data_IF_552289975772
#
_entry.id   IF_552289975772
#
_cell.length_a   1.000
_cell.length_b   1.000
_cell.length_c   1.000
_cell.angle_alpha   90.00
_cell.angle_beta   90.00
_cell.angle_gamma   90.00
#
_symmetry.space_group_name_H-M   'P 1'
#
loop_
_entity.id
_entity.type
_entity.pdbx_description
1 polymer ?
#
# COMPACT_ATOMS: atom_id res chain seq x y z
N UNK A 1 -8.27 5.27 -10.81
CA UNK A 1 -7.59 5.68 -9.61
C UNK A 1 -8.82 7.01 -9.36
N UNK A 2 -9.44 7.32 -8.40
CA UNK A 2 -10.61 8.17 -7.68
C UNK A 2 -9.69 9.17 -6.46
N UNK A 3 -9.76 10.79 -7.12
CA UNK A 3 -9.44 11.61 -5.80
C UNK A 3 -10.07 11.65 -5.13
N UNK A 4 -9.66 10.77 -3.69
CA UNK A 4 -10.32 11.54 -2.11
C UNK A 4 -10.27 12.97 -1.52
N UNK A 5 -9.07 13.06 -1.67
CA UNK A 5 -8.88 14.95 -1.41
C UNK A 5 -7.19 15.45 -1.39
N UNK A 6 -7.44 16.34 -0.92
CA UNK A 6 -6.03 17.19 -0.55
C UNK A 6 -5.53 17.54 0.91
N UNK A 7 -4.01 17.36 1.08
CA UNK A 7 -3.70 17.94 2.18
C UNK A 7 -4.18 19.23 2.96
N UNK A 8 -4.07 19.81 4.04
CA UNK A 8 -4.22 21.71 4.05
C UNK A 8 -3.43 22.16 3.66
N UNK A 9 -2.02 21.82 3.39
CA UNK A 9 -1.35 22.85 2.93
C UNK A 9 -1.15 22.56 0.96
N UNK A 10 -2.46 22.09 0.64
CA UNK A 10 -2.75 22.07 -0.92
C UNK A 10 -1.51 20.67 -1.42
N UNK A 11 -0.53 20.26 -0.97
CA UNK A 11 0.49 20.03 -1.45
C UNK A 11 0.23 18.32 -1.82
N UNK A 12 -0.20 18.03 -1.03
CA UNK A 12 -0.56 16.47 -1.41
C UNK A 12 -2.03 16.08 -2.10
N UNK A 13 -1.78 15.55 -2.80
CA UNK A 13 -3.48 15.06 -3.32
C UNK A 13 -3.43 13.61 -3.16
N UNK A 14 -4.39 13.26 -2.54
CA UNK A 14 -4.44 11.71 -2.12
C UNK A 14 -5.83 10.68 -2.82
N UNK A 15 -5.31 9.41 -3.45
CA UNK A 15 -5.76 9.19 -4.37
C UNK A 15 -6.17 7.62 -3.52
N UNK A 16 -7.26 6.74 -4.20
CA UNK A 16 -7.35 5.20 -3.97
C UNK A 16 -6.24 4.68 -4.73
N UNK A 17 -6.17 3.57 -4.71
CA UNK A 17 -4.42 2.83 -5.17
C UNK A 17 -5.57 1.97 -5.90
N UNK A 18 -4.97 2.00 -7.19
CA UNK A 18 -5.16 0.79 -8.02
C UNK A 18 -4.10 0.14 -8.53
N UNK A 19 -3.87 -1.38 -9.41
CA UNK A 19 -3.12 -2.01 -9.67
C UNK A 19 -2.36 -1.46 -10.57
N UNK A 20 -2.19 -0.75 -11.20
CA UNK A 20 -1.32 0.31 -12.20
C UNK A 20 -0.47 0.82 -11.02
N UNK A 21 -1.01 1.43 -9.99
CA UNK A 21 -0.23 2.78 -9.26
C UNK A 21 0.48 1.64 -8.24
N UNK A 22 0.66 0.28 -7.64
CA UNK A 22 0.81 -0.60 -6.63
C UNK A 22 2.44 -0.45 -7.08
N UNK A 23 2.39 -0.79 -8.40
CA UNK A 23 4.07 -0.53 -8.67
C UNK A 23 4.93 0.38 -8.26
N UNK A 24 4.23 1.62 -8.47
CA UNK A 24 4.70 3.12 -8.40
C UNK A 24 5.12 2.36 -6.51
N UNK A 25 3.82 2.86 -6.62
CA UNK A 25 3.76 2.80 -4.55
C UNK A 25 4.94 1.66 -3.92
N UNK A 26 5.29 0.37 -4.74
CA UNK A 26 5.98 -0.02 -3.71
C UNK A 26 7.62 0.49 -3.44
N UNK A 27 8.16 1.65 -4.28
CA UNK A 27 9.10 2.44 -3.95
C UNK A 27 9.20 2.83 -2.85
N UNK A 28 7.98 3.52 -2.66
CA UNK A 28 7.93 4.56 -1.20
C UNK A 28 8.28 3.19 0.01
N UNK A 29 7.48 2.12 -0.33
CA UNK A 29 7.71 1.07 0.69
C UNK A 29 9.22 0.52 0.88
N UNK A 30 9.84 0.52 -0.20
CA UNK A 30 11.43 -0.34 -0.69
C UNK A 30 12.43 1.36 0.11
N UNK A 31 11.98 2.69 0.10
CA UNK A 31 12.72 3.53 0.57
C UNK A 31 12.01 3.93 1.75
N UNK A 32 10.82 3.92 2.29
CA UNK A 32 10.33 4.41 3.43
C UNK A 32 10.14 3.08 4.54
N UNK A 33 9.59 2.26 4.00
CA UNK A 33 9.06 1.28 4.83
C UNK A 33 10.02 0.09 5.49
N UNK A 34 10.60 -0.45 4.57
CA UNK A 34 11.81 -1.29 4.94
C UNK A 34 12.92 -1.09 6.13
N UNK A 35 13.67 -0.25 5.71
CA UNK A 35 14.29 0.50 6.55
C UNK A 35 14.19 1.21 7.52
N UNK A 36 13.13 1.58 7.66
CA UNK A 36 12.59 2.75 9.42
C UNK A 36 11.08 1.03 10.30
N UNK A 37 10.57 0.79 9.55
CA UNK A 37 9.59 0.04 10.42
C UNK A 37 10.20 -0.82 11.34
N UNK A 38 10.05 -0.71 12.67
CA UNK A 38 10.84 -1.25 13.88
C UNK A 38 11.03 -3.19 13.35
N UNK A 39 9.85 -4.24 12.81
CA UNK A 39 9.80 -5.62 12.48
C UNK A 39 10.70 -5.50 11.54
N UNK A 40 10.45 -5.08 10.23
CA UNK A 40 11.12 -5.15 8.78
C UNK A 40 12.90 -4.89 9.26
N UNK A 41 13.03 -3.66 10.05
CA UNK A 41 14.29 -3.35 10.81
C UNK A 41 14.91 -4.73 11.42
N UNK A 42 14.12 -5.40 12.30
CA UNK A 42 14.29 -6.78 13.52
C UNK A 42 14.68 -7.46 12.55
N UNK A 43 13.98 -7.85 11.91
CA UNK A 43 14.33 -8.77 10.86
C UNK A 43 15.25 -8.66 8.99
N UNK A 44 15.47 -7.85 9.19
CA UNK A 44 16.36 -7.45 8.10
C UNK A 44 15.79 -7.81 6.99
N UNK A 45 14.88 -7.43 6.58
CA UNK A 45 13.56 -7.16 5.42
C UNK A 45 14.11 -6.51 4.31
N UNK A 46 15.06 -5.23 4.79
CA UNK A 46 15.84 -4.41 3.59
C UNK A 46 16.91 -5.27 3.22
N UNK A 47 17.39 -6.23 4.19
CA UNK A 47 18.85 -6.63 3.53
C UNK A 47 18.88 -7.74 2.64
N UNK A 48 17.61 -8.42 3.10
CA UNK A 48 17.27 -9.75 2.57
C UNK A 48 16.40 -9.65 0.86
N UNK A 49 17.03 -9.91 0.06
CA UNK A 49 16.10 -9.92 -1.38
C UNK A 49 14.87 -10.89 -1.11
N UNK A 50 14.96 -11.92 -0.61
CA UNK A 50 13.38 -12.71 -0.84
C UNK A 50 12.36 -12.62 -0.07
N UNK A 51 12.87 -11.43 2.10
CA UNK A 51 11.94 -11.00 2.43
C UNK A 51 11.10 -10.30 1.54
N UNK A 52 11.87 -9.09 1.64
CA UNK A 52 11.32 -8.10 0.67
C UNK A 52 10.45 -8.20 -0.33
N UNK A 53 11.13 -9.41 -1.04
CA UNK A 53 9.93 -9.75 -2.56
C UNK A 53 8.88 -10.36 -1.82
N UNK A 54 8.65 -11.57 -0.77
CA UNK A 54 7.62 -11.73 -0.20
C UNK A 54 6.38 -10.33 0.33
N UNK A 55 7.15 -9.94 0.86
CA UNK A 55 5.91 -8.52 1.41
C UNK A 55 5.73 -7.94 0.53
N UNK A 56 6.50 -7.23 -0.75
CA UNK A 56 5.80 -7.17 -2.03
C UNK A 56 4.58 -7.45 -2.96
N UNK A 57 4.78 -9.05 -2.76
CA UNK A 57 3.78 -9.67 -3.30
C UNK A 57 2.70 -9.72 -2.47
N UNK A 58 2.48 -9.69 -1.14
CA UNK A 58 1.61 -9.56 -0.14
C UNK A 58 1.06 -7.97 -0.40
N UNK A 59 1.94 -6.64 -0.86
CA UNK A 59 1.24 -5.64 -0.78
C UNK A 59 1.02 -5.69 -2.08
N UNK A 60 1.14 -6.46 -3.40
CA UNK A 60 0.34 -6.75 -4.71
C UNK A 60 -0.72 -7.39 -4.38
N UNK A 61 -1.00 -8.19 -3.58
CA UNK A 61 -2.24 -8.67 -3.72
C UNK A 61 -3.45 -8.52 -2.86
N UNK A 62 -2.95 -7.47 -1.67
CA UNK A 62 -3.89 -6.64 -0.85
C UNK A 62 -3.92 -4.93 -1.43
N UNK A 63 -3.67 -4.87 -2.74
CA UNK A 63 -3.47 -3.73 -3.23
C UNK A 63 -5.19 -4.43 -4.40
N UNK A 64 -5.36 -5.61 -4.49
CA UNK A 64 -6.70 -6.24 -5.33
C UNK A 64 -7.95 -5.89 -5.20
N UNK A 65 -7.79 -5.46 -3.34
CA UNK A 65 -9.02 -5.30 -2.39
C UNK A 65 -9.62 -3.89 -2.74
N UNK A 66 -8.81 -2.79 -3.55
CA UNK A 66 -9.26 -1.49 -4.38
C UNK A 66 -9.73 -0.63 -3.16
N UNK A 67 -9.45 -0.88 -1.45
CA UNK A 67 -9.58 0.05 -0.53
C UNK A 67 -8.07 0.58 0.34
N UNK A 68 -6.89 0.51 -0.82
CA UNK A 68 -5.72 0.76 -0.69
C UNK A 68 -5.77 2.59 -1.18
N UNK A 69 -4.89 2.71 -0.43
CA UNK A 69 -4.93 4.44 -0.55
C UNK A 69 -3.40 5.33 -0.54
N UNK A 70 -2.90 6.18 -1.69
CA UNK A 70 -2.10 6.79 -2.09
C UNK A 70 -2.40 8.50 -1.98
N UNK A 71 -0.97 9.09 -1.13
CA UNK A 71 -0.65 10.29 -1.66
C UNK A 71 0.60 11.11 -2.97
N UNK A 72 0.12 11.44 -3.38
CA UNK A 72 0.70 12.55 -4.65
C UNK A 72 1.43 13.63 -4.58
N UNK A 73 2.94 13.93 -4.27
CA UNK A 73 3.05 15.25 -4.50
C UNK A 73 2.51 16.14 -5.69
N UNK A 74 1.87 16.80 -5.74
CA UNK A 74 1.22 18.19 -6.92
C UNK A 74 2.61 18.28 -7.97
N UNK A 75 3.57 18.86 -7.97
CA UNK A 75 4.67 19.43 -8.87
C UNK A 75 5.21 18.04 -9.25
N UNK A 76 5.92 17.53 -8.93
CA UNK A 76 6.65 16.34 -8.85
C UNK A 76 5.72 15.37 -9.64
N UNK A 77 4.53 14.60 -9.36
CA UNK A 77 3.45 13.81 -9.54
C UNK A 77 4.51 12.46 -8.93
N UNK A 78 5.13 12.35 -8.25
CA UNK A 78 5.51 11.02 -7.37
C UNK A 78 4.61 10.92 -6.43
N UNK A 79 4.65 9.58 -6.42
CA UNK A 79 3.76 8.72 -5.46
C UNK A 79 4.85 9.11 -3.89
N UNK A 80 4.50 9.89 -2.80
CA UNK A 80 5.21 9.91 -1.29
C UNK A 80 4.88 9.50 -0.08
N UNK A 81 3.85 8.86 -0.19
CA UNK A 81 2.94 7.86 0.48
C UNK A 81 2.11 7.06 0.13
N UNK A 82 1.88 5.74 1.28
CA UNK A 82 1.29 4.93 0.72
C UNK A 82 0.79 3.87 1.68
N UNK A 83 -0.88 3.40 1.69
CA UNK A 83 -1.67 2.62 2.85
C UNK A 83 -2.04 1.41 2.44
N UNK A 84 -1.39 0.49 2.42
CA UNK A 84 -1.92 -0.60 1.80
C UNK A 84 -2.89 -1.19 2.63
N UNK A 85 -4.50 -1.36 2.26
CA UNK A 85 -5.12 -1.84 3.00
C UNK A 85 -6.09 -3.29 3.01
N UNK A 86 -5.88 -4.42 3.46
CA UNK A 86 -6.57 -5.50 3.33
C UNK A 86 -8.49 -5.53 3.75
N UNK A 87 -9.25 -6.07 2.92
CA UNK A 87 -10.41 -6.49 3.60
C UNK A 87 -10.44 -7.90 3.79
N UNK A 88 -10.50 -8.24 5.65
CA UNK A 88 -10.50 -9.63 5.77
C UNK A 88 -11.82 -10.26 6.00
N UNK A 89 -12.19 -11.00 5.43
CA UNK A 89 -13.76 -11.91 5.63
C UNK A 89 -13.78 -12.85 6.15
N UNK A 90 -14.66 -12.73 7.05
CA UNK A 90 -14.59 -13.99 8.21
C UNK A 90 -15.40 -14.68 7.57
N UNK A 91 -14.84 -15.99 6.99
CA UNK A 91 -15.63 -16.97 6.15
C UNK A 91 -16.95 -17.61 7.22
N UNK A 92 -17.43 -17.43 8.33
CA UNK A 92 -17.95 -18.08 8.89
C UNK A 92 -19.29 -17.36 8.24
N UNK A 93 -19.22 -16.21 7.93
CA UNK A 93 -20.27 -15.16 7.65
C UNK A 93 -20.69 -15.56 5.84
N UNK A 94 -19.74 -15.38 5.23
CA UNK A 94 -20.07 -16.26 4.08
C UNK A 94 -20.53 -17.45 3.56
N UNK A 95 -21.19 -18.40 4.40
CA UNK A 95 -21.73 -19.74 4.66
C UNK A 95 -23.51 -19.89 4.60
N UNK A 96 -23.40 -18.45 5.29
CA UNK A 96 -25.04 -17.95 5.50
C UNK A 96 -25.58 -16.89 4.41
N UNK A 97 -24.96 -16.62 3.38
CA UNK A 97 -25.77 -15.64 2.56
C UNK A 97 -25.55 -16.91 1.23
N UNK A 98 -25.67 -18.34 1.13
CA UNK A 98 -25.72 -18.92 0.79
C UNK A 98 -27.01 -20.13 0.13
N UNK A 99 -27.32 -19.94 1.49
CA UNK A 99 -28.94 -20.92 1.87
C UNK A 99 -30.12 -20.03 1.61
#
# INVERSE_FOLDING_TARGET
MTKLGVSNDGKIEYFTLTKDDAQEALEVIRAGFFPHENICVACEVALNPAASKELEQLLLDIAQDEVSVFGREKNTKNIVGVCFNKIQVNISVQRMERI
#
